data_IF_978487040728
#
_entry.id   IF_978487040728
#
_cell.length_a   1.000
_cell.length_b   1.000
_cell.length_c   1.000
_cell.angle_alpha   90.00
_cell.angle_beta   90.00
_cell.angle_gamma   90.00
#
_symmetry.space_group_name_H-M   'P 1'
#
loop_
_entity.id
_entity.type
_entity.pdbx_description
1 polymer ?
#
# COMPACT_ATOMS: atom_id res chain seq x y z
N UNK A 1 -34.20 -11.65 -14.73
CA UNK A 1 -33.70 -11.62 -13.89
C UNK A 1 -32.51 -12.22 -13.03
N UNK A 2 -32.24 -13.73 -13.72
CA UNK A 2 -31.19 -14.63 -13.55
C UNK A 2 -29.73 -14.34 -13.70
N UNK A 3 -29.12 -13.40 -14.95
CA UNK A 3 -28.18 -13.63 -15.09
C UNK A 3 -28.05 -12.40 -13.99
N UNK A 4 -28.26 -11.04 -14.26
CA UNK A 4 -27.94 -10.28 -13.11
C UNK A 4 -27.35 -11.03 -11.78
N UNK A 5 -27.89 -11.76 -11.08
CA UNK A 5 -27.74 -12.62 -10.12
C UNK A 5 -26.67 -13.36 -9.90
N UNK A 6 -26.44 -14.19 -11.22
CA UNK A 6 -24.90 -14.96 -11.20
C UNK A 6 -24.00 -14.43 -11.11
N UNK A 7 -23.97 -13.34 -12.04
CA UNK A 7 -22.74 -12.40 -12.43
C UNK A 7 -22.44 -11.54 -11.34
N UNK A 8 -23.60 -11.23 -9.85
CA UNK A 8 -23.18 -10.76 -8.88
C UNK A 8 -22.86 -11.57 -7.66
N UNK A 9 -23.24 -12.94 -7.83
CA UNK A 9 -22.68 -14.18 -7.11
C UNK A 9 -21.15 -15.01 -7.51
N UNK A 10 -20.88 -14.59 -8.63
CA UNK A 10 -19.75 -14.34 -9.28
C UNK A 10 -18.60 -13.42 -8.91
N UNK A 11 -19.04 -12.08 -8.71
CA UNK A 11 -18.08 -11.33 -8.82
C UNK A 11 -17.93 -11.26 -6.69
N UNK A 12 -18.74 -11.54 -5.84
CA UNK A 12 -18.60 -11.62 -4.68
C UNK A 12 -17.98 -13.09 -4.06
N UNK A 13 -18.08 -14.33 -5.21
CA UNK A 13 -17.01 -15.51 -5.06
C UNK A 13 -15.50 -14.63 -5.14
N UNK A 14 -15.17 -14.06 -6.49
CA UNK A 14 -13.60 -13.56 -6.67
C UNK A 14 -13.37 -12.96 -5.69
N UNK A 15 -14.28 -12.10 -5.20
CA UNK A 15 -13.76 -10.95 -4.17
C UNK A 15 -13.06 -11.95 -2.76
N UNK A 16 -14.04 -12.64 -2.49
CA UNK A 16 -13.85 -13.32 -0.96
C UNK A 16 -12.27 -14.25 -1.38
N UNK A 17 -12.35 -14.57 -2.86
CA UNK A 17 -11.28 -15.46 -3.08
C UNK A 17 -9.81 -14.70 -2.94
N UNK A 18 -9.76 -13.68 -3.12
CA UNK A 18 -9.05 -12.36 -3.54
C UNK A 18 -8.68 -12.01 -2.03
N UNK A 19 -9.71 -12.15 -0.81
CA UNK A 19 -9.46 -11.35 0.33
C UNK A 19 -8.59 -12.56 1.36
N UNK A 20 -8.76 -14.10 0.70
CA UNK A 20 -7.68 -15.02 1.86
C UNK A 20 -6.38 -15.29 0.82
N UNK A 21 -6.25 -14.86 -0.76
CA UNK A 21 -4.96 -14.36 -1.57
C UNK A 21 -4.31 -13.36 -0.54
N UNK A 22 -4.81 -12.30 -0.71
CA UNK A 22 -4.49 -11.09 0.16
C UNK A 22 -3.43 -11.78 1.45
N UNK A 23 -4.80 -12.16 2.58
CA UNK A 23 -4.44 -13.20 3.82
C UNK A 23 -2.90 -13.77 3.35
N UNK A 24 -2.86 -14.58 2.65
CA UNK A 24 -1.75 -15.49 2.60
C UNK A 24 -0.19 -15.02 2.19
N UNK A 25 -0.90 -13.81 0.70
CA UNK A 25 0.32 -13.28 0.19
C UNK A 25 1.03 -12.37 1.62
N UNK A 26 0.60 -11.83 2.53
CA UNK A 26 0.66 -10.99 3.79
C UNK A 26 1.94 -12.07 4.35
N UNK A 27 1.41 -12.78 4.72
CA UNK A 27 2.63 -13.73 5.56
C UNK A 27 3.55 -14.38 4.23
N UNK A 28 3.23 -14.89 3.30
CA UNK A 28 4.26 -15.65 1.98
C UNK A 28 5.08 -14.79 0.78
N UNK A 29 4.18 -13.55 1.00
CA UNK A 29 5.11 -12.71 -0.18
C UNK A 29 4.03 -13.38 -1.43
N UNK A 30 3.48 -12.45 -2.87
CA UNK A 30 2.93 -12.82 -3.83
C UNK A 30 3.30 -13.80 -4.71
N UNK A 31 5.00 -13.77 -4.51
CA UNK A 31 5.33 -15.38 -5.08
C UNK A 31 4.70 -16.34 -4.40
N UNK A 32 5.17 -16.63 -3.16
CA UNK A 32 4.59 -17.63 -2.55
C UNK A 32 3.28 -18.10 -2.80
N UNK A 33 2.31 -17.54 -3.45
CA UNK A 33 0.88 -17.30 -3.60
C UNK A 33 0.79 -19.01 -4.13
N UNK A 34 0.02 -19.47 -4.50
CA UNK A 34 -0.41 -20.50 -4.97
C UNK A 34 -1.97 -21.46 -5.12
N UNK A 35 -2.33 -21.63 -6.11
CA UNK A 35 -3.80 -21.89 -6.30
C UNK A 35 -3.88 -23.01 -5.47
N UNK A 36 -3.18 -24.24 -5.03
CA UNK A 36 -3.49 -25.42 -4.58
C UNK A 36 -3.59 -24.88 -2.98
N UNK A 37 -2.77 -24.35 -2.31
CA UNK A 37 -3.54 -24.02 -0.74
C UNK A 37 -4.30 -23.49 -0.68
N UNK A 38 -4.61 -22.30 -1.64
CA UNK A 38 -5.48 -21.13 -1.48
C UNK A 38 -7.01 -21.85 -2.16
N UNK A 39 -7.21 -22.72 -2.74
CA UNK A 39 -7.88 -23.79 -3.16
C UNK A 39 -8.61 -24.20 -1.75
N UNK A 40 -7.33 -25.25 -1.15
CA UNK A 40 -8.51 -25.46 0.24
C UNK A 40 -8.83 -24.29 0.99
N UNK A 41 -7.97 -23.21 1.26
CA UNK A 41 -7.71 -22.56 1.96
C UNK A 41 -10.12 -21.78 1.84
N UNK A 42 -10.37 -21.73 0.73
CA UNK A 42 -11.32 -21.29 0.11
C UNK A 42 -12.39 -22.27 0.02
N UNK A 43 -11.85 -23.51 0.39
CA UNK A 43 -13.42 -24.83 0.37
C UNK A 43 -13.62 -25.14 -1.16
N UNK A 44 -12.88 -24.99 -2.39
CA UNK A 44 -13.24 -24.76 -3.75
C UNK A 44 -11.83 -25.68 -3.85
N UNK A 45 -12.41 -26.28 -5.48
CA UNK A 45 -11.59 -26.83 -6.53
C UNK A 45 -10.55 -25.89 -7.04
N UNK A 46 -9.28 -26.56 -7.44
CA UNK A 46 -8.16 -25.88 -7.78
C UNK A 46 -9.22 -25.50 -9.58
N UNK A 47 -9.59 -26.02 -9.80
CA UNK A 47 -10.35 -25.85 -11.08
C UNK A 47 -11.40 -24.47 -10.70
N UNK A 48 -12.16 -24.65 -9.90
CA UNK A 48 -12.95 -23.37 -9.44
C UNK A 48 -12.40 -22.23 -9.29
N UNK A 49 -11.41 -22.15 -8.39
CA UNK A 49 -10.52 -20.94 -7.96
C UNK A 49 -9.80 -20.39 -9.84
N UNK A 50 -9.23 -21.70 -10.58
CA UNK A 50 -8.84 -20.89 -12.33
C UNK A 50 -10.00 -20.54 -12.99
N UNK A 51 -11.13 -20.76 -12.36
CA UNK A 51 -12.78 -20.29 -13.43
C UNK A 51 -12.43 -18.88 -12.95
N UNK A 52 -12.06 -18.07 -12.06
CA UNK A 52 -12.26 -17.22 -11.65
C UNK A 52 -11.09 -16.29 -12.25
N UNK A 53 -9.80 -16.76 -12.21
CA UNK A 53 -8.89 -16.13 -12.33
C UNK A 53 -8.02 -15.99 -13.86
N UNK A 54 -8.04 -17.33 -14.25
CA UNK A 54 -7.31 -17.98 -15.49
C UNK A 54 -5.88 -18.54 -15.17
N UNK A 55 -5.42 -17.48 -14.88
CA UNK A 55 -3.83 -17.77 -14.23
C UNK A 55 -3.32 -17.56 -12.72
N UNK A 56 -2.39 -18.29 -12.34
CA UNK A 56 -1.77 -17.62 -11.11
C UNK A 56 -1.63 -16.34 -11.09
N UNK A 57 -0.83 -15.83 -12.72
CA UNK A 57 -0.73 -14.67 -12.44
C UNK A 57 -2.11 -13.18 -12.32
N UNK A 58 -2.92 -13.87 -12.69
CA UNK A 58 -4.17 -13.07 -12.90
C UNK A 58 -5.00 -12.91 -11.35
N UNK A 59 -4.14 -13.98 -10.78
CA UNK A 59 -4.98 -14.11 -9.06
C UNK A 59 -3.62 -12.74 -8.66
N UNK A 60 -2.36 -13.26 -8.65
CA UNK A 60 -1.17 -12.43 -7.97
C UNK A 60 -1.59 -11.08 -8.46
N UNK A 61 -1.59 -10.55 -9.81
CA UNK A 61 -2.03 -9.25 -9.96
C UNK A 61 -3.68 -8.71 -9.07
N UNK A 62 -4.06 -9.44 -9.03
CA UNK A 62 -5.70 -8.93 -8.39
C UNK A 62 -5.62 -8.83 -7.21
N UNK A 63 -4.65 -9.09 -6.60
CA UNK A 63 -4.05 -9.46 -4.97
C UNK A 63 -3.06 -8.16 -4.97
N UNK A 64 -2.46 -7.61 -6.07
CA UNK A 64 -1.48 -6.24 -5.92
C UNK A 64 -2.64 -4.75 -5.82
N UNK A 65 -3.59 -5.08 -6.90
CA UNK A 65 -4.62 -4.18 -6.98
C UNK A 65 -5.37 -4.20 -5.72
N UNK A 66 -6.10 -5.43 -5.07
CA UNK A 66 -6.26 -4.80 -3.59
C UNK A 66 -5.27 -4.61 -2.58
N UNK A 67 -4.45 -4.74 -2.09
CA UNK A 67 -3.31 -4.19 -1.46
C UNK A 67 -3.19 -2.91 -1.69
N UNK A 68 -3.49 -2.53 -2.96
CA UNK A 68 -2.92 -0.72 -3.34
C UNK A 68 -4.62 -0.27 -2.94
N UNK A 69 -5.56 -1.01 -3.25
CA UNK A 69 -7.01 -0.49 -2.56
C UNK A 69 -6.99 -0.05 -1.06
N UNK A 70 -6.76 -1.72 -0.03
CA UNK A 70 -6.41 -1.40 0.60
C UNK A 70 -5.55 -0.20 1.75
N UNK A 71 -4.58 -0.41 0.98
CA UNK A 71 -3.68 1.06 1.74
C UNK A 71 -4.25 2.41 1.25
N UNK A 72 -4.77 2.74 0.07
CA UNK A 72 -5.30 4.12 -0.49
C UNK A 72 -6.61 4.07 0.83
N UNK A 73 -7.37 3.44 0.75
CA UNK A 73 -8.53 3.43 1.84
C UNK A 73 -8.04 3.69 3.34
N UNK A 74 -7.14 3.16 4.18
CA UNK A 74 -6.56 3.16 4.86
C UNK A 74 -6.06 4.17 5.55
N UNK A 75 -4.88 4.83 4.27
CA UNK A 75 -3.99 5.87 4.27
C UNK A 75 -4.65 6.95 3.70
N UNK A 76 -4.86 6.91 2.68
CA UNK A 76 -5.32 8.49 1.73
C UNK A 76 -6.48 8.74 2.17
N UNK A 77 -7.47 7.84 2.01
CA UNK A 77 -8.93 8.67 2.35
C UNK A 77 -9.28 9.45 3.85
N UNK A 78 -8.72 8.47 5.01
CA UNK A 78 -9.18 9.35 6.25
C UNK A 78 -8.21 10.88 6.01
N UNK A 79 -7.03 10.97 5.17
CA UNK A 79 -6.04 12.06 5.28
C UNK A 79 -6.79 12.81 4.32
N UNK A 80 -7.36 12.93 3.42
CA UNK A 80 -8.36 13.47 2.27
C UNK A 80 -9.51 14.79 2.95
N UNK A 81 -10.11 13.79 4.46
CA UNK A 81 -10.59 14.26 5.09
C UNK A 81 -10.07 16.10 6.07
N UNK A 82 -8.57 16.05 6.35
CA UNK A 82 -7.64 17.00 6.58
C UNK A 82 -8.07 18.33 5.99
N UNK A 83 -7.82 19.52 6.23
CA UNK A 83 -7.69 20.32 5.24
C UNK A 83 -6.09 20.36 4.56
N UNK A 84 -6.23 20.81 3.30
CA UNK A 84 -5.21 21.22 2.22
C UNK A 84 -3.87 21.52 3.38
N UNK A 85 -2.57 21.07 2.56
CA UNK A 85 -1.53 21.75 3.60
C UNK A 85 -0.90 20.44 4.38
N UNK A 86 -0.16 21.24 5.41
CA UNK A 86 0.53 20.60 6.58
C UNK A 86 -0.30 19.88 7.02
N UNK A 87 -1.61 20.08 7.30
CA UNK A 87 -2.51 19.06 8.54
C UNK A 87 -3.02 17.93 7.19
N UNK A 88 -2.74 17.69 6.08
CA UNK A 88 -3.20 16.42 5.54
C UNK A 88 -1.92 16.08 5.07
N UNK A 89 -0.91 16.23 5.11
CA UNK A 89 0.61 15.42 4.87
C UNK A 89 0.86 14.88 5.98
N UNK A 90 0.39 15.39 7.24
CA UNK A 90 1.09 14.87 8.70
C UNK A 90 -0.02 13.70 8.85
N UNK A 91 -1.36 14.17 8.43
CA UNK A 91 -2.47 13.03 8.40
C UNK A 91 -1.91 11.78 7.30
N UNK A 92 -1.42 11.91 6.20
CA UNK A 92 -1.34 10.91 5.38
C UNK A 92 0.26 10.23 6.04
N UNK A 93 0.86 11.13 6.91
CA UNK A 93 1.99 9.71 7.59
C UNK A 93 1.96 9.36 8.77
N UNK A 94 0.71 9.63 9.33
CA UNK A 94 0.05 9.61 10.51
C UNK A 94 -0.62 8.26 10.25
N UNK A 95 -1.30 8.17 9.12
CA UNK A 95 -2.49 6.84 8.68
C UNK A 95 -1.12 6.09 7.88
N UNK A 96 -0.16 6.52 7.52
CA UNK A 96 0.85 5.44 6.83
C UNK A 96 1.50 4.23 7.97
N UNK A 97 2.24 5.24 9.11
CA UNK A 97 2.68 4.30 10.31
C UNK A 97 1.28 3.68 11.07
N UNK A 98 0.56 4.15 10.70
CA UNK A 98 -0.38 3.04 11.41
C UNK A 98 -0.84 1.38 10.78
N UNK A 99 -0.59 2.25 9.40
CA UNK A 99 -1.15 0.85 8.72
C UNK A 99 0.06 0.16 8.74
N UNK A 100 1.54 0.77 9.08
CA UNK A 100 2.74 -0.20 9.30
C UNK A 100 2.21 -0.52 10.56
N UNK A 101 1.89 -0.61 11.49
CA UNK A 101 1.30 -1.14 12.76
C UNK A 101 0.65 -2.56 12.49
N UNK A 102 -0.58 -2.05 11.60
CA UNK A 102 -1.74 -3.17 11.24
C UNK A 102 -1.03 -4.76 10.79
N UNK A 103 0.04 -4.25 9.81
CA UNK A 103 1.20 -5.14 9.32
C UNK A 103 2.33 -6.12 9.77
N UNK A 104 2.90 -5.08 11.07
CA UNK A 104 3.65 -6.08 11.97
C UNK A 104 3.22 -7.29 12.45
N UNK A 105 3.88 -8.33 12.12
CA UNK A 105 3.38 -9.98 12.04
C UNK A 105 2.81 -10.50 11.00
N UNK A 106 2.35 -9.48 9.71
CA UNK A 106 2.21 -10.13 8.77
C UNK A 106 2.59 -9.67 7.32
N UNK A 107 3.18 -8.71 7.46
CA UNK A 107 4.39 -8.19 6.04
C UNK A 107 3.36 -6.95 5.44
N UNK A 108 3.63 -6.37 4.85
CA UNK A 108 3.06 -5.53 3.53
C UNK A 108 3.39 -5.72 2.16
N UNK A 109 2.05 -6.45 1.84
CA UNK A 109 2.16 -6.69 0.52
C UNK A 109 2.96 -6.20 -0.44
N UNK A 110 1.98 -4.76 -0.80
CA UNK A 110 2.96 -3.56 -1.65
C UNK A 110 4.74 -3.58 -1.22
N UNK A 111 5.00 -3.85 0.09
CA UNK A 111 7.13 -3.61 0.30
C UNK A 111 7.23 -4.63 -0.27
N UNK A 112 6.81 -5.87 0.13
CA UNK A 112 7.49 -6.90 -0.13
C UNK A 112 7.29 -7.40 -1.80
N UNK A 113 6.42 -6.82 -2.54
CA UNK A 113 5.98 -6.80 -3.91
C UNK A 113 7.25 -6.23 -4.58
N UNK A 114 7.49 -4.59 -3.88
CA UNK A 114 8.89 -4.21 -4.69
C UNK A 114 10.22 -4.66 -4.89
N UNK A 115 10.44 -5.96 -3.46
CA UNK A 115 11.75 -6.79 -3.72
C UNK A 115 11.33 -7.90 -4.45
N UNK A 116 10.40 -8.66 -4.22
CA UNK A 116 10.13 -9.89 -5.28
C UNK A 116 10.36 -9.34 -6.71
N UNK A 117 9.84 -8.13 -7.63
CA UNK A 117 9.29 -7.99 -8.26
C UNK A 117 10.38 -6.77 -9.27
N UNK A 118 11.33 -5.98 -8.40
CA UNK A 118 12.34 -5.09 -9.07
C UNK A 118 12.84 -5.34 -10.29
N UNK A 119 13.70 -6.25 -10.00
CA UNK A 119 14.77 -6.81 -10.95
C UNK A 119 13.64 -7.98 -12.23
N UNK A 120 12.35 -8.03 -12.22
CA UNK A 120 11.73 -8.99 -13.03
C UNK A 120 10.64 -8.35 -13.79
N UNK A 121 11.35 -8.38 -15.29
CA UNK A 121 10.43 -8.02 -16.13
C UNK A 121 9.23 -8.61 -16.59
N UNK A 122 7.77 -8.03 -16.52
CA UNK A 122 6.52 -8.65 -16.65
C UNK A 122 5.79 -7.89 -16.18
N UNK A 123 4.19 -8.65 -15.93
CA UNK A 123 3.02 -8.09 -16.27
C UNK A 123 2.85 -7.79 -14.32
N UNK A 124 3.84 -8.71 -13.37
CA UNK A 124 3.86 -7.97 -12.35
C UNK A 124 4.69 -7.07 -11.34
N UNK A 125 5.67 -7.00 -12.20
CA UNK A 125 6.50 -5.60 -12.26
C UNK A 125 5.73 -4.39 -12.92
N UNK A 126 4.93 -4.44 -14.04
CA UNK A 126 4.38 -3.32 -14.44
C UNK A 126 3.78 -2.70 -13.41
N UNK A 127 2.39 -3.84 -12.80
CA UNK A 127 2.07 -3.35 -11.75
C UNK A 127 2.35 -2.88 -10.30
N UNK A 128 3.36 -3.58 -10.28
CA UNK A 128 4.12 -2.86 -9.16
C UNK A 128 4.39 -1.32 -9.20
N UNK A 129 5.24 -1.50 -10.07
CA UNK A 129 5.50 0.42 -11.24
C UNK A 129 4.33 1.12 -10.53
N UNK A 130 3.21 0.45 -11.54
CA UNK A 130 2.59 1.18 -11.44
C UNK A 130 1.26 1.95 -10.32
N UNK A 131 1.43 0.97 -9.28
CA UNK A 131 1.03 1.53 -7.81
C UNK A 131 2.05 2.32 -7.15
N UNK A 132 3.40 2.16 -7.53
CA UNK A 132 4.04 3.02 -7.16
C UNK A 132 4.18 4.13 -7.83
N UNK A 133 4.03 4.42 -8.16
CA UNK A 133 3.86 5.71 -9.27
C UNK A 133 2.62 6.26 -9.19
N UNK A 134 1.55 5.58 -8.63
CA UNK A 134 0.36 6.22 -8.17
C UNK A 134 0.33 6.85 -6.90
N UNK A 135 0.96 5.85 -6.12
CA UNK A 135 1.34 6.37 -4.08
C UNK A 135 2.04 7.70 -4.56
N UNK A 136 3.65 7.87 -4.86
CA UNK A 136 4.10 8.52 -5.00
C UNK A 136 3.63 10.03 -5.92
N UNK A 137 2.66 9.92 -6.53
CA UNK A 137 1.71 11.45 -7.54
C UNK A 137 0.69 11.61 -6.43
N UNK A 138 0.14 10.97 -5.22
CA UNK A 138 -0.63 11.48 -4.48
C UNK A 138 0.07 12.15 -3.62
N UNK A 139 1.64 11.66 -2.80
CA UNK A 139 2.67 12.13 -1.92
C UNK A 139 2.95 13.53 -3.00
N UNK A 140 2.98 13.59 -3.72
CA UNK A 140 3.45 14.67 -5.05
C UNK A 140 2.71 15.74 -4.96
N UNK A 141 1.52 15.52 -5.11
CA UNK A 141 0.10 16.53 -4.78
C UNK A 141 0.27 16.67 -3.42
N UNK A 142 -0.23 16.31 -2.35
CA UNK A 142 0.11 16.65 -0.47
C UNK A 142 1.27 17.36 -0.75
N UNK A 143 2.65 17.16 -0.90
CA UNK A 143 3.56 17.78 -1.20
C UNK A 143 3.16 19.51 -1.85
N UNK A 144 2.79 19.45 -2.57
CA UNK A 144 2.73 20.64 -3.68
C UNK A 144 1.90 21.54 -3.01
N UNK A 145 0.08 20.97 -2.08
CA UNK A 145 -0.64 21.57 -1.52
C UNK A 145 -0.08 22.27 -0.40
N UNK A 146 0.98 21.59 0.29
CA UNK A 146 1.23 22.51 1.26
C UNK A 146 2.29 23.31 1.12
N UNK A 147 2.93 23.18 -0.64
CA UNK A 147 3.63 24.40 -1.07
C UNK A 147 2.90 25.61 -0.98
N UNK A 148 1.71 25.56 -1.64
CA UNK A 148 1.12 26.57 -2.42
C UNK A 148 0.14 27.17 -1.06
N UNK A 149 -0.29 26.24 0.12
CA UNK A 149 -0.76 26.89 0.84
C UNK A 149 0.34 27.82 1.99
N UNK A 150 1.30 27.80 1.33
CA UNK A 150 2.85 28.69 2.45
C UNK A 150 3.29 27.75 3.52
N UNK A 151 2.64 26.61 3.64
CA UNK A 151 3.28 25.93 4.79
C UNK A 151 4.89 25.50 4.42
N UNK A 152 5.29 24.67 2.85
CA UNK A 152 6.39 24.46 3.16
C UNK A 152 7.09 25.57 1.78
N UNK A 153 8.67 25.69 2.20
CA UNK A 153 9.45 26.60 0.74
C UNK A 153 9.31 25.88 -0.58
N UNK A 154 9.30 26.57 -1.59
CA UNK A 154 9.91 25.80 -2.60
C UNK A 154 10.81 25.59 -2.56
N UNK A 155 10.29 24.23 -3.50
CA UNK A 155 11.64 23.35 -3.87
C UNK A 155 11.41 22.20 -4.84
N UNK A 156 12.47 20.90 -4.65
CA UNK A 156 12.48 20.08 -5.47
C UNK A 156 10.99 19.16 -5.11
N UNK A 157 9.97 18.88 -5.12
CA UNK A 157 9.08 18.20 -4.97
C UNK A 157 9.06 16.41 -5.06
N UNK A 158 10.40 15.74 -6.37
CA UNK A 158 10.37 14.35 -6.05
C UNK A 158 11.08 14.48 -4.77
N UNK A 159 12.29 15.46 -4.54
CA UNK A 159 13.07 14.65 -3.36
C UNK A 159 12.24 15.30 -1.93
N UNK A 160 11.44 15.90 -2.22
CA UNK A 160 10.74 16.17 -0.85
C UNK A 160 9.85 14.73 -0.62
N UNK A 161 9.01 14.58 -1.58
CA UNK A 161 8.30 12.94 -1.85
C UNK A 161 9.30 11.84 -1.51
N UNK A 162 10.36 11.57 -1.85
CA UNK A 162 11.47 10.93 -1.59
C UNK A 162 11.98 10.57 0.03
N UNK A 163 12.41 11.95 0.46
CA UNK A 163 12.63 11.38 1.93
C UNK A 163 11.49 11.31 2.94
N UNK A 164 9.99 11.82 2.35
CA UNK A 164 8.85 11.16 3.20
C UNK A 164 8.54 9.80 3.15
N UNK A 165 8.91 9.33 2.18
CA UNK A 165 8.72 7.64 2.03
C UNK A 165 9.95 7.28 2.65
N UNK A 166 11.19 7.79 2.39
CA UNK A 166 12.29 7.06 3.53
C UNK A 166 11.88 6.72 4.59
N UNK A 167 11.29 7.96 5.32
CA UNK A 167 11.21 7.71 6.05
C UNK A 167 10.21 6.65 7.14
N UNK A 168 9.49 6.29 5.87
CA UNK A 168 8.20 5.61 6.33
C UNK A 168 8.65 4.13 6.04
N UNK A 169 9.75 3.80 4.55
CA UNK A 169 10.40 2.85 5.05
C UNK A 169 11.51 2.35 6.27
N UNK A 170 11.99 3.57 6.86
CA UNK A 170 12.74 2.69 7.72
C UNK A 170 11.86 2.67 8.89
N UNK A 171 10.34 3.36 9.31
CA UNK A 171 9.65 2.69 10.19
C UNK A 171 9.08 1.44 10.03
N UNK A 172 8.61 0.99 8.13
CA UNK A 172 8.34 -0.12 8.12
C UNK A 172 9.74 -0.89 8.85
N UNK A 173 10.55 -1.11 8.36
CA UNK A 173 11.97 -2.03 8.97
C UNK A 173 12.16 -1.95 9.97
N UNK A 174 12.29 -0.82 10.80
CA UNK A 174 12.70 -0.86 12.23
C UNK A 174 11.44 -1.48 13.20
N UNK A 175 10.42 -1.35 12.78
CA UNK A 175 9.02 -1.86 12.97
C UNK A 175 9.16 -2.96 13.14
N UNK A 176 9.50 -4.01 12.29
CA UNK A 176 9.87 -5.49 12.01
C UNK A 176 10.92 -5.94 12.92
N UNK A 177 11.65 -5.68 12.95
CA UNK A 177 13.05 -5.93 13.36
C UNK A 177 13.13 -5.34 15.11
N UNK A 178 12.65 -4.58 15.16
CA UNK A 178 12.65 -3.63 16.63
C UNK A 178 11.59 -3.72 17.55
N UNK A 179 10.32 -3.44 16.58
CA UNK A 179 9.32 -3.15 17.37
C UNK A 179 8.68 -1.59 17.15
N UNK A 180 7.62 -1.62 16.99
CA UNK A 180 6.80 -0.24 16.42
C UNK A 180 6.65 0.48 17.43
N UNK A 181 6.50 0.64 19.01
CA UNK A 181 6.68 1.76 19.22
C UNK A 181 7.51 2.69 19.28
N UNK A 182 9.19 1.98 18.94
CA UNK A 182 10.29 2.60 18.98
C UNK A 182 10.08 3.39 17.55
N UNK A 183 9.75 2.74 16.53
CA UNK A 183 10.11 2.77 15.28
C UNK A 183 9.20 4.32 14.69
N UNK A 184 8.00 4.15 15.66
CA UNK A 184 7.10 4.99 15.73
C UNK A 184 7.51 6.37 16.23
N UNK A 185 8.22 6.14 17.01
CA UNK A 185 8.88 7.58 17.78
C UNK A 185 9.77 7.93 16.94
N UNK A 186 10.58 7.04 16.59
CA UNK A 186 11.61 7.63 15.28
C UNK A 186 11.24 8.44 14.21
N UNK A 187 10.17 7.49 13.87
CA UNK A 187 9.54 8.02 12.33
C UNK A 187 8.53 9.83 12.62
N UNK A 188 8.12 9.88 13.86
CA UNK A 188 7.15 10.84 14.50
C UNK A 188 8.20 12.10 14.44
N UNK A 189 9.21 11.69 15.04
CA UNK A 189 10.76 12.64 15.17
C UNK A 189 11.04 13.24 13.83
N UNK A 190 11.40 11.91 12.80
CA UNK A 190 12.09 12.52 11.84
C UNK A 190 11.06 13.51 10.79
N UNK A 191 9.81 12.98 10.92
CA UNK A 191 8.62 13.73 10.07
C UNK A 191 8.75 15.35 10.93
N UNK A 192 8.83 15.26 11.69
CA UNK A 192 9.22 16.62 12.73
C UNK A 192 10.37 17.24 12.17
N UNK A 193 11.19 16.84 12.34
CA UNK A 193 12.42 17.86 11.55
C UNK A 193 12.57 17.54 10.08
N UNK A 194 11.86 16.98 9.24
CA UNK A 194 11.71 17.14 8.17
C UNK A 194 10.60 18.58 7.45
N UNK A 195 9.61 18.58 8.40
CA UNK A 195 8.92 19.55 8.41
C UNK A 195 9.70 20.90 8.77
N UNK A 196 9.94 21.05 9.91
CA UNK A 196 10.85 22.00 10.40
C UNK A 196 11.66 22.72 9.46
N UNK A 197 12.25 21.51 8.69
CA UNK A 197 13.82 22.10 7.97
C UNK A 197 12.86 22.64 6.76
N UNK A 198 11.61 22.53 6.36
CA UNK A 198 11.49 23.25 5.15
C UNK A 198 10.10 23.71 5.15
N UNK A 199 9.87 24.56 6.37
CA UNK A 199 8.99 25.36 6.70
C UNK A 199 9.49 27.08 6.50
N UNK A 200 8.91 27.55 6.03
CA UNK A 200 9.20 29.27 5.97
C UNK A 200 9.85 29.47 7.03
N UNK A 201 11.28 29.97 7.30
CA UNK A 201 11.51 30.74 8.19
C UNK A 201 10.66 31.95 8.80
N UNK A 202 10.22 32.54 9.71
CA UNK A 202 9.87 33.36 10.28
C UNK A 202 10.64 34.95 10.78
#
# INVERSE_FOLDING_TARGET
MSSQTATAKGAATRDSIVDRAYEIARASGVEGLSIGPLATAVGMSKSGVFAHFGSREDLQLAVLEEAALRFGNAVLMPALAQPRGLPRLRSIMHHWFEWIRGTAGGGCVLLASVTEYDDRPGALHDQVMHNEQRWRGEMQRAVQLAIDAGHLVAGDIAQYVFELYAIALAVHHEAGLFGYDNARRHGDAAVERWIAAYSPQR
#
